data_IF_738410956661
#
_entry.id   IF_738410956661
#
_cell.length_a   1.000
_cell.length_b   1.000
_cell.length_c   1.000
_cell.angle_alpha   90.00
_cell.angle_beta   90.00
_cell.angle_gamma   90.00
#
_symmetry.space_group_name_H-M   'P 1'
#
loop_
_entity.id
_entity.type
_entity.pdbx_description
1 polymer ?
#
# COMPACT_ATOMS: atom_id res chain seq x y z
N UNK A 1 1.46 11.01 -19.47
CA UNK A 1 1.61 11.82 -18.42
C UNK A 1 3.19 10.53 -17.75
N UNK A 2 3.82 11.38 -17.01
CA UNK A 2 4.96 10.45 -16.15
C UNK A 2 4.68 11.21 -14.59
N UNK A 3 5.30 10.19 -13.55
CA UNK A 3 5.16 10.51 -12.43
C UNK A 3 6.54 10.28 -12.30
N UNK A 4 7.31 10.88 -11.72
CA UNK A 4 8.53 10.82 -11.70
C UNK A 4 8.45 10.55 -9.86
N UNK A 5 9.00 9.19 -9.25
CA UNK A 5 9.46 9.10 -7.82
C UNK A 5 10.63 8.56 -7.87
N UNK A 6 12.01 9.52 -7.43
CA UNK A 6 12.89 9.56 -7.50
C UNK A 6 14.01 9.37 -8.70
N UNK A 7 14.63 8.55 -8.93
CA UNK A 7 15.02 8.14 -10.44
C UNK A 7 13.91 7.33 -10.94
N UNK A 8 13.20 7.19 -10.50
CA UNK A 8 11.90 5.95 -11.44
C UNK A 8 11.07 7.04 -12.33
N UNK A 9 10.88 7.33 -13.47
CA UNK A 9 9.69 7.55 -14.26
C UNK A 9 8.80 6.34 -14.61
N UNK A 10 7.04 6.89 -14.02
CA UNK A 10 6.28 5.49 -14.37
C UNK A 10 5.23 6.20 -15.85
N UNK A 11 5.67 5.76 -16.73
CA UNK A 11 4.86 5.88 -18.29
C UNK A 11 3.70 5.32 -18.05
N UNK A 12 2.50 5.43 -18.76
CA UNK A 12 1.73 4.87 -19.57
C UNK A 12 0.76 4.07 -18.30
N UNK A 13 0.54 4.85 -17.14
CA UNK A 13 0.10 3.69 -15.85
C UNK A 13 -1.41 4.81 -15.65
N UNK A 14 -2.43 3.63 -15.61
CA UNK A 14 -3.59 4.41 -15.09
C UNK A 14 -3.41 4.84 -13.61
N UNK A 15 -3.44 6.38 -13.69
CA UNK A 15 -2.90 6.74 -12.25
C UNK A 15 -3.71 8.26 -12.25
N UNK A 16 -4.61 8.93 -11.23
CA UNK A 16 -5.47 9.41 -10.65
C UNK A 16 -4.78 10.70 -9.81
N UNK A 17 -4.29 11.92 -10.12
CA UNK A 17 -3.95 13.25 -9.43
C UNK A 17 -4.97 13.59 -8.67
N UNK A 18 -5.07 13.94 -7.49
CA UNK A 18 -6.21 15.05 -6.61
C UNK A 18 -5.12 15.53 -6.12
N UNK A 19 -5.07 17.30 -6.50
CA UNK A 19 -4.31 18.67 -6.27
C UNK A 19 -4.82 18.45 -4.16
N UNK A 20 -4.01 18.60 -3.25
CA UNK A 20 -4.17 18.12 -2.14
C UNK A 20 -3.58 19.26 -1.25
N UNK A 21 -3.70 20.86 -1.71
CA UNK A 21 -3.89 22.12 -1.49
C UNK A 21 -2.31 22.36 -1.49
N UNK A 22 -1.18 21.77 -1.61
CA UNK A 22 0.27 22.51 -1.80
C UNK A 22 1.45 21.64 -2.74
N UNK A 23 2.46 22.32 -3.70
CA UNK A 23 3.24 22.23 -4.46
C UNK A 23 3.78 21.10 -4.34
N UNK A 24 3.65 20.44 -2.97
CA UNK A 24 4.84 19.32 -2.78
C UNK A 24 3.88 17.96 -2.21
N UNK A 25 2.89 17.87 -2.67
CA UNK A 25 2.01 16.53 -1.76
C UNK A 25 1.10 16.21 -3.30
N UNK A 26 1.57 15.11 -3.52
CA UNK A 26 0.31 14.48 -4.43
C UNK A 26 -0.66 13.37 -3.28
N UNK A 27 -1.08 12.90 -4.30
CA UNK A 27 -2.35 11.38 -3.80
C UNK A 27 -1.93 10.88 -5.25
N UNK A 28 -1.49 9.80 -4.62
CA UNK A 28 -1.65 8.34 -5.96
C UNK A 28 -2.28 7.47 -5.07
N UNK A 29 -3.34 7.26 -5.92
CA UNK A 29 -4.32 5.81 -6.05
C UNK A 29 -3.99 4.49 -5.63
N UNK A 30 -4.41 3.79 -5.02
CA UNK A 30 -4.45 2.29 -5.01
C UNK A 30 -4.31 1.29 -6.32
N UNK A 31 -5.45 2.09 -7.12
CA UNK A 31 -5.18 1.31 -8.66
C UNK A 31 -3.68 1.42 -9.20
N UNK A 32 -3.04 1.93 -8.60
CA UNK A 32 -1.93 2.05 -9.38
C UNK A 32 -1.16 2.01 -8.20
N UNK A 33 -0.83 1.89 -7.28
CA UNK A 33 0.03 0.78 -6.34
C UNK A 33 -0.05 -0.09 -6.34
N UNK A 34 -1.43 -0.51 -6.05
CA UNK A 34 -2.09 -2.47 -5.61
C UNK A 34 -1.21 -3.03 -7.22
N UNK A 35 -1.04 -2.50 -8.46
CA UNK A 35 -0.08 -2.95 -9.18
C UNK A 35 1.45 -3.48 -8.93
N UNK A 36 2.00 -2.46 -8.38
CA UNK A 36 3.35 -2.51 -7.52
C UNK A 36 4.07 -3.16 -6.43
N UNK A 37 2.42 -4.09 -6.11
CA UNK A 37 3.32 -4.76 -4.65
C UNK A 37 3.64 -3.88 -3.60
N UNK A 38 3.24 -3.06 -3.45
CA UNK A 38 4.55 -1.43 -2.36
C UNK A 38 4.66 -2.20 -0.95
N UNK A 39 5.91 -2.09 -0.43
CA UNK A 39 6.15 -2.52 0.98
C UNK A 39 6.30 -1.45 1.16
N UNK A 40 5.62 -0.65 2.88
CA UNK A 40 5.37 0.23 2.86
C UNK A 40 6.28 -0.22 4.46
N UNK A 41 7.47 0.56 4.81
CA UNK A 41 8.34 0.52 5.93
C UNK A 41 8.15 1.98 6.52
N UNK A 42 7.42 2.05 7.63
CA UNK A 42 6.48 3.42 8.32
C UNK A 42 8.31 3.62 9.15
N UNK A 43 8.94 3.10 9.31
CA UNK A 43 10.06 3.13 10.52
C UNK A 43 11.30 3.68 10.11
N UNK A 44 11.41 2.75 8.90
CA UNK A 44 12.15 3.70 7.62
C UNK A 44 12.09 4.76 7.23
N UNK A 45 10.59 5.10 7.01
CA UNK A 45 10.32 6.22 6.31
C UNK A 45 10.05 5.87 4.79
N UNK A 46 10.48 4.49 4.21
CA UNK A 46 10.54 3.84 3.22
C UNK A 46 9.25 3.00 2.42
N UNK A 47 9.28 3.65 0.94
CA UNK A 47 8.20 2.63 0.25
C UNK A 47 9.05 2.28 -0.98
N UNK A 48 8.99 0.49 -0.96
CA UNK A 48 9.15 -0.32 -2.04
C UNK A 48 8.54 -0.64 -2.82
N UNK A 49 8.54 -0.10 -4.33
CA UNK A 49 7.78 -0.58 -5.19
C UNK A 49 8.49 -2.22 -6.15
N UNK A 50 7.59 -2.87 -6.59
CA UNK A 50 8.21 -3.84 -7.24
C UNK A 50 7.74 -3.85 -8.97
N UNK A 51 8.45 -3.32 -9.80
CA UNK A 51 8.66 -3.04 -11.12
C UNK A 51 7.05 -4.27 -11.50
N UNK A 52 7.98 -5.33 -11.40
CA UNK A 52 6.60 -6.65 -11.75
C UNK A 52 5.41 -6.73 -10.61
N UNK A 53 5.34 -6.61 -10.20
CA UNK A 53 3.93 -6.13 -8.70
C UNK A 53 4.04 -7.83 -8.16
N UNK A 54 5.03 -8.92 -8.64
CA UNK A 54 5.31 -9.75 -8.04
C UNK A 54 5.77 -10.13 -6.50
N UNK A 55 4.96 -10.72 -5.77
CA UNK A 55 5.30 -11.43 -4.56
C UNK A 55 6.04 -12.49 -4.73
N UNK A 56 6.50 -13.01 -3.83
CA UNK A 56 7.44 -14.54 -3.50
C UNK A 56 5.49 -15.20 -3.21
N UNK A 57 5.57 -16.57 -3.07
CA UNK A 57 4.46 -17.19 -2.98
C UNK A 57 4.35 -17.15 -1.20
N UNK A 58 5.70 -17.87 -1.26
CA UNK A 58 5.94 -18.15 0.34
C UNK A 58 6.32 -16.79 0.95
N UNK A 59 6.04 -15.48 0.37
CA UNK A 59 6.49 -13.95 1.70
C UNK A 59 6.69 -14.40 2.82
N UNK A 60 7.09 -14.37 3.72
CA UNK A 60 7.15 -14.53 5.04
C UNK A 60 6.11 -13.49 5.85
N UNK A 61 5.63 -13.43 7.12
CA UNK A 61 4.52 -12.60 7.52
C UNK A 61 3.21 -13.48 7.85
N UNK A 62 2.24 -12.64 8.34
CA UNK A 62 0.92 -12.61 8.54
C UNK A 62 0.62 -11.98 7.50
N UNK A 63 -0.79 -12.72 6.95
CA UNK A 63 -1.87 -12.29 5.95
C UNK A 63 -2.76 -11.99 6.53
N UNK A 64 -3.24 -10.30 6.18
CA UNK A 64 -4.13 -10.30 7.09
C UNK A 64 -5.35 -9.70 5.37
N UNK A 65 -6.48 -9.92 5.68
CA UNK A 65 -7.39 -10.06 4.36
C UNK A 65 -8.07 -8.56 4.27
N UNK A 66 -8.08 -7.79 3.20
CA UNK A 66 -8.44 -6.53 3.05
C UNK A 66 -9.60 -6.11 2.09
N UNK A 67 -10.46 -5.19 2.44
CA UNK A 67 -11.62 -4.56 1.75
C UNK A 67 -11.07 -3.56 1.40
N UNK A 68 -12.10 -3.27 -0.38
CA UNK A 68 -11.93 -1.88 -0.98
C UNK A 68 -13.09 -1.59 -1.03
N UNK A 69 -13.09 -0.38 -0.71
CA UNK A 69 -14.57 0.34 -0.60
C UNK A 69 -14.03 2.11 -1.55
N UNK A 70 -15.48 2.47 -1.82
CA UNK A 70 -14.79 3.86 -2.73
C UNK A 70 -13.51 4.85 -1.49
N UNK A 71 -13.96 4.91 -0.39
CA UNK A 71 -13.90 5.54 0.53
C UNK A 71 -11.89 5.25 0.73
N UNK A 72 -10.93 3.88 0.46
CA UNK A 72 -9.99 3.44 0.75
C UNK A 72 -9.55 2.03 1.08
N UNK A 73 -8.92 1.24 1.77
CA UNK A 73 -8.58 -0.02 2.04
C UNK A 73 -8.75 -0.02 3.40
N UNK A 74 -9.17 -1.37 3.77
CA UNK A 74 -9.89 -2.11 5.46
C UNK A 74 -8.93 -2.76 5.44
N UNK A 75 -8.82 -3.23 6.68
CA UNK A 75 -8.17 -4.48 7.42
C UNK A 75 -9.30 -5.05 7.85
N UNK A 76 -9.16 -6.31 7.50
CA UNK A 76 -10.73 -7.45 8.17
C UNK A 76 -9.50 -8.24 9.40
N UNK A 77 -10.30 -8.11 10.52
CA UNK A 77 -9.70 -8.58 11.79
C UNK A 77 -11.01 -9.53 12.06
N UNK A 78 -10.86 -10.74 13.30
CA UNK A 78 -11.93 -11.12 14.25
C UNK A 78 -12.79 -10.60 14.31
N UNK A 79 -12.58 -9.05 14.76
CA UNK A 79 -13.59 -8.41 15.87
C UNK A 79 -14.01 -7.42 15.23
N UNK A 80 -13.83 -7.35 13.77
CA UNK A 80 -14.17 -6.23 13.12
C UNK A 80 -13.55 -5.69 11.61
N UNK A 81 -13.44 -4.23 11.13
CA UNK A 81 -13.21 -4.13 10.01
C UNK A 81 -12.35 -2.64 10.13
N UNK A 82 -11.48 -2.39 9.78
CA UNK A 82 -10.85 -1.13 10.38
C UNK A 82 -10.19 -0.19 9.20
N UNK A 83 -10.48 1.07 9.23
CA UNK A 83 -9.61 1.45 7.89
C UNK A 83 -8.39 1.70 8.15
N UNK A 84 -7.39 1.31 7.29
CA UNK A 84 -6.10 0.87 7.23
C UNK A 84 -5.38 2.50 7.33
N UNK A 85 -6.15 4.03 7.32
CA UNK A 85 -5.51 5.07 7.80
C UNK A 85 -5.89 4.92 9.08
N UNK A 86 -6.93 4.37 9.99
CA UNK A 86 -7.59 4.38 10.92
C UNK A 86 -6.54 4.05 12.20
N UNK A 87 -6.39 4.58 13.21
CA UNK A 87 -5.95 3.99 14.66
C UNK A 87 -5.56 2.64 15.04
N UNK A 88 -6.84 1.68 14.86
CA UNK A 88 -6.85 0.29 14.82
C UNK A 88 -6.02 -0.09 14.12
N UNK A 89 -6.31 0.08 13.03
CA UNK A 89 -5.29 -0.72 11.69
C UNK A 89 -3.67 -0.08 12.08
N UNK A 90 -3.50 0.92 12.30
CA UNK A 90 -2.13 1.86 12.58
C UNK A 90 -1.45 0.99 13.76
N UNK A 91 -2.28 0.63 14.97
CA UNK A 91 -1.84 -0.12 15.67
C UNK A 91 -1.27 -1.54 15.55
N UNK A 92 -2.02 -2.29 14.64
CA UNK A 92 -1.51 -3.92 13.98
C UNK A 92 -0.44 -3.37 13.01
N UNK A 93 -0.23 -2.24 12.17
CA UNK A 93 0.21 -2.63 10.85
C UNK A 93 1.74 -1.42 11.53
N UNK A 94 1.75 -0.47 12.05
CA UNK A 94 2.55 0.49 12.36
C UNK A 94 4.41 0.44 12.21
N UNK A 95 4.23 -0.98 13.34
CA UNK A 95 5.06 -1.18 14.06
C UNK A 95 6.14 -1.74 13.11
N UNK A 96 5.95 -2.28 11.73
CA UNK A 96 6.39 -3.61 11.19
C UNK A 96 6.50 -3.25 9.37
N UNK A 97 7.24 -3.86 8.35
CA UNK A 97 7.15 -3.53 7.28
C UNK A 97 5.95 -4.75 6.87
N UNK A 98 4.88 -3.71 5.84
CA UNK A 98 4.30 -4.79 5.28
C UNK A 98 4.13 -4.42 3.83
N UNK A 99 3.87 -5.17 3.27
CA UNK A 99 3.43 -5.89 1.71
C UNK A 99 1.69 -5.14 1.70
N UNK A 100 1.53 -4.74 0.44
CA UNK A 100 0.03 -4.86 -0.27
C UNK A 100 -0.07 -5.65 -1.63
N UNK A 101 -0.79 -7.28 -1.01
CA UNK A 101 -0.73 -8.04 -1.99
C UNK A 101 -2.33 -7.33 -2.76
N UNK A 102 -2.41 -6.11 -3.40
CA UNK A 102 -3.62 -5.59 -4.37
C UNK A 102 -4.48 -7.16 -4.78
N UNK A 103 -3.54 -7.76 -5.45
CA UNK A 103 -4.49 -8.94 -6.44
C UNK A 103 -4.80 -10.26 -5.50
N UNK A 104 -4.55 -10.19 -4.58
CA UNK A 104 -5.00 -11.06 -3.58
C UNK A 104 -6.38 -11.18 -2.33
N UNK A 105 -5.96 -9.38 -2.40
CA UNK A 105 -7.20 -8.56 -1.86
C UNK A 105 -6.23 -8.74 0.01
N UNK A 106 -5.36 -8.76 0.11
CA UNK A 106 -4.19 -9.01 1.65
C UNK A 106 -3.16 -7.90 1.80
N UNK A 107 -2.76 -7.95 3.29
CA UNK A 107 -1.85 -7.09 3.67
C UNK A 107 -1.02 -8.28 4.54
N UNK A 108 0.40 -8.05 3.50
CA UNK A 108 1.26 -9.42 4.12
C UNK A 108 2.32 -8.38 4.99
N UNK A 109 1.96 -8.99 6.07
CA UNK A 109 2.77 -8.12 7.65
C UNK A 109 4.42 -8.84 8.12
N UNK A 110 5.05 -8.19 7.25
CA UNK A 110 6.47 -9.14 7.60
C UNK A 110 6.87 -9.34 8.65
N UNK A 111 7.37 -10.79 8.93
CA UNK A 111 8.46 -11.20 10.52
C UNK A 111 8.83 -9.85 10.38
N UNK A 112 10.21 -9.52 11.69
CA UNK A 112 11.04 -8.88 12.51
C UNK A 112 12.30 -9.69 11.52
#
# INVERSE_FOLDING_TARGET
LAVDIGPFALTNVPASFAATGGATKARVGLDFLGGLAPTMDQAAGRLLLRRSGRIATDAPGQRIPTLAYPGGLWLVQRDGVWPLGGAAARATIGGRPWILDAKRGEVILLDR
#
